data_IF_256232836860
#
_entry.id   IF_256232836860
#
_cell.length_a   1.000
_cell.length_b   1.000
_cell.length_c   1.000
_cell.angle_alpha   90.00
_cell.angle_beta   90.00
_cell.angle_gamma   90.00
#
_symmetry.space_group_name_H-M   'P 1'
#
loop_
_entity.id
_entity.type
_entity.pdbx_description
1 polymer ?
#
# COMPACT_ATOMS: atom_id res chain seq x y z
N UNK A 1 55.40 -40.91 -35.92
CA UNK A 1 53.76 -41.07 -35.60
C UNK A 1 53.01 -41.42 -34.32
N UNK A 2 52.49 -40.25 -34.67
CA UNK A 2 52.08 -39.93 -32.92
C UNK A 2 50.32 -40.40 -32.88
N UNK A 3 49.60 -41.26 -32.86
CA UNK A 3 47.93 -41.27 -32.87
C UNK A 3 47.47 -40.29 -32.11
N UNK A 4 46.82 -39.14 -32.03
CA UNK A 4 45.94 -38.68 -31.21
C UNK A 4 44.72 -39.31 -31.06
N UNK A 5 43.94 -39.61 -29.38
CA UNK A 5 42.75 -40.18 -29.23
C UNK A 5 42.51 -38.83 -29.51
N UNK A 6 40.53 -38.75 -29.81
CA UNK A 6 39.82 -37.98 -29.85
C UNK A 6 39.34 -37.79 -28.58
N UNK A 7 39.32 -36.62 -28.27
CA UNK A 7 38.80 -35.93 -26.68
C UNK A 7 37.03 -36.58 -26.79
N UNK A 8 36.11 -37.35 -25.96
CA UNK A 8 35.15 -37.55 -25.67
C UNK A 8 34.73 -36.07 -25.14
N UNK A 9 33.98 -35.06 -26.03
CA UNK A 9 33.37 -33.88 -25.35
C UNK A 9 32.05 -34.41 -24.32
N UNK A 10 32.33 -34.40 -23.50
CA UNK A 10 31.20 -34.73 -22.22
C UNK A 10 29.56 -33.94 -22.83
N UNK A 11 28.52 -34.16 -22.95
CA UNK A 11 27.67 -33.70 -23.36
C UNK A 11 27.32 -32.00 -22.38
N UNK A 12 27.15 -31.35 -22.80
CA UNK A 12 26.36 -29.96 -21.92
C UNK A 12 25.84 -30.50 -20.44
N UNK A 13 25.58 -29.74 -19.33
CA UNK A 13 24.78 -30.47 -18.31
C UNK A 13 23.65 -30.63 -18.78
N UNK A 14 22.59 -31.12 -19.14
CA UNK A 14 21.09 -31.06 -19.03
C UNK A 14 20.18 -30.19 -18.16
N UNK A 15 19.81 -29.38 -19.10
CA UNK A 15 18.71 -28.09 -17.95
C UNK A 15 17.93 -29.41 -17.16
N UNK A 16 18.00 -29.89 -16.32
CA UNK A 16 17.10 -30.38 -15.37
C UNK A 16 15.83 -29.65 -15.33
N UNK A 17 14.78 -30.36 -16.20
CA UNK A 17 13.09 -30.01 -15.91
C UNK A 17 13.41 -29.18 -14.61
N UNK A 18 13.21 -27.95 -13.96
CA UNK A 18 12.89 -27.67 -12.93
C UNK A 18 11.52 -28.06 -12.45
N UNK A 19 11.56 -29.40 -11.29
CA UNK A 19 10.58 -29.87 -11.00
C UNK A 19 9.25 -28.85 -10.25
N UNK A 20 10.21 -28.08 -9.72
CA UNK A 20 9.44 -26.74 -8.56
C UNK A 20 8.41 -25.77 -9.86
N UNK A 21 9.22 -25.82 -11.31
CA UNK A 21 8.35 -24.84 -11.74
C UNK A 21 7.85 -25.29 -12.74
N UNK A 22 7.41 -26.69 -12.70
CA UNK A 22 6.33 -27.80 -13.57
C UNK A 22 5.69 -27.75 -12.92
N UNK A 23 5.50 -28.75 -11.89
CA UNK A 23 4.62 -28.17 -10.40
C UNK A 23 3.29 -27.16 -10.43
N UNK A 24 4.67 -25.82 -10.41
CA UNK A 24 3.32 -24.66 -10.27
C UNK A 24 2.82 -24.08 -11.43
N UNK A 25 3.59 -25.02 -12.56
CA UNK A 25 2.79 -24.23 -13.86
C UNK A 25 1.29 -25.50 -13.96
N UNK A 26 1.50 -26.73 -13.55
CA UNK A 26 0.28 -27.65 -13.51
C UNK A 26 -0.75 -27.24 -12.91
N UNK A 27 -0.70 -26.98 -11.52
CA UNK A 27 -1.29 -26.31 -10.33
C UNK A 27 -2.01 -24.84 -10.83
N UNK A 28 -1.10 -24.01 -11.45
CA UNK A 28 -1.59 -22.88 -12.86
C UNK A 28 -2.96 -23.00 -13.81
N UNK A 29 -2.34 -23.73 -14.26
CA UNK A 29 -2.93 -24.52 -15.58
C UNK A 29 -4.42 -25.40 -14.85
N UNK A 30 -4.14 -25.63 -14.10
CA UNK A 30 -5.86 -26.53 -13.67
C UNK A 30 -6.46 -25.33 -12.35
N UNK A 31 -5.73 -24.29 -12.10
CA UNK A 31 -6.44 -23.26 -11.34
C UNK A 31 -7.04 -22.21 -12.29
N UNK A 32 -6.52 -22.04 -12.99
CA UNK A 32 -7.06 -21.04 -14.64
C UNK A 32 -8.68 -21.82 -15.28
N UNK A 33 -8.27 -22.60 -15.32
CA UNK A 33 -9.27 -24.19 -15.92
C UNK A 33 -10.17 -24.26 -15.33
N UNK A 34 -10.06 -24.26 -14.16
CA UNK A 34 -11.54 -24.34 -12.48
C UNK A 34 -11.86 -23.26 -12.89
N UNK A 35 -11.47 -21.92 -12.32
CA UNK A 35 -11.73 -20.80 -12.57
C UNK A 35 -13.07 -20.00 -13.58
N UNK A 36 -12.38 -21.16 -15.46
CA UNK A 36 -13.27 -20.99 -16.53
C UNK A 36 -14.28 -21.31 -16.17
N UNK A 37 -14.44 -22.83 -15.78
CA UNK A 37 -15.22 -23.96 -16.03
C UNK A 37 -16.39 -23.82 -15.20
N UNK A 38 -15.87 -23.12 -13.77
CA UNK A 38 -16.95 -23.13 -12.42
C UNK A 38 -16.64 -24.04 -11.86
N UNK A 39 -16.19 -24.23 -11.73
CA UNK A 39 -15.02 -25.86 -11.06
C UNK A 39 -14.81 -25.24 -9.40
N UNK A 40 -14.89 -26.03 -8.43
CA UNK A 40 -14.09 -25.71 -6.86
C UNK A 40 -12.63 -25.74 -7.06
N UNK A 41 -11.85 -24.78 -6.24
CA UNK A 41 -10.54 -25.13 -6.22
C UNK A 41 -10.36 -24.80 -4.60
N UNK A 42 -9.35 -25.81 -4.55
CA UNK A 42 -9.34 -25.80 -2.96
C UNK A 42 -8.09 -24.98 -2.34
N UNK A 43 -8.62 -24.11 -1.13
CA UNK A 43 -7.93 -23.02 -0.83
C UNK A 43 -6.72 -23.48 -0.13
N UNK A 44 -6.76 -24.87 0.55
CA UNK A 44 -5.54 -25.24 0.79
C UNK A 44 -4.45 -25.27 -0.40
N UNK A 45 -4.96 -26.08 -1.31
CA UNK A 45 -4.16 -25.54 -2.20
C UNK A 45 -3.07 -24.35 -2.81
N UNK A 46 -4.12 -23.96 -2.80
CA UNK A 46 -4.04 -22.53 -3.58
C UNK A 46 -2.79 -21.84 -2.26
N UNK A 47 -2.69 -21.94 -1.20
CA UNK A 47 -2.06 -21.56 -0.18
C UNK A 47 -0.72 -22.23 -0.12
N UNK A 48 -0.64 -23.52 -0.04
CA UNK A 48 0.38 -24.39 -0.07
C UNK A 48 1.31 -24.04 -1.69
N UNK A 49 0.77 -23.85 -2.88
CA UNK A 49 1.41 -23.56 -4.00
C UNK A 49 2.00 -22.18 -3.66
N UNK A 50 1.01 -20.65 -3.28
CA UNK A 50 1.29 -19.87 -3.06
C UNK A 50 2.73 -19.76 -2.42
N UNK A 51 2.68 -19.83 -1.34
CA UNK A 51 4.09 -20.40 -0.16
C UNK A 51 5.24 -21.04 -1.40
N UNK A 52 5.22 -22.37 -1.87
CA UNK A 52 5.94 -22.84 -2.70
C UNK A 52 6.65 -21.28 -3.76
N UNK A 53 5.87 -20.60 -4.54
CA UNK A 53 6.20 -19.63 -5.17
C UNK A 53 6.83 -18.73 -4.78
N UNK A 54 6.97 -18.64 -3.16
CA UNK A 54 7.33 -17.52 -2.61
C UNK A 54 9.12 -18.38 -2.17
N UNK A 55 9.50 -19.00 -1.91
CA UNK A 55 10.58 -19.61 -1.46
C UNK A 55 11.86 -19.44 -2.63
N UNK A 56 12.75 -18.74 -2.17
CA UNK A 56 13.56 -18.20 -3.03
C UNK A 56 15.11 -19.29 -3.94
N UNK A 57 14.50 -20.13 -2.47
CA UNK A 57 15.68 -21.30 -2.84
C UNK A 57 15.40 -22.42 -4.00
N UNK A 58 14.12 -22.20 -4.35
CA UNK A 58 13.29 -23.00 -5.75
C UNK A 58 13.94 -22.10 -7.08
N UNK A 59 13.48 -21.30 -6.69
CA UNK A 59 14.18 -20.15 -8.39
C UNK A 59 15.43 -19.25 -8.18
N UNK A 60 16.66 -19.85 -8.02
CA UNK A 60 17.46 -18.94 -8.67
C UNK A 60 17.05 -18.40 -9.84
N UNK A 61 18.20 -17.19 -9.75
CA UNK A 61 18.34 -16.23 -11.69
C UNK A 61 18.99 -17.26 -12.26
N UNK A 62 18.18 -16.91 -13.42
CA UNK A 62 18.86 -17.86 -14.77
C UNK A 62 19.09 -19.22 -14.54
N UNK A 63 18.35 -20.12 -13.68
CA UNK A 63 18.25 -21.48 -13.30
C UNK A 63 16.68 -22.32 -14.30
N UNK A 64 16.01 -21.20 -15.04
CA UNK A 64 15.28 -21.61 -15.68
C UNK A 64 15.40 -21.81 -17.21
N UNK A 65 14.60 -22.94 -18.13
CA UNK A 65 14.48 -22.57 -19.41
C UNK A 65 13.50 -20.73 -19.62
N UNK A 66 14.42 -20.75 -20.70
CA UNK A 66 13.51 -19.68 -21.62
C UNK A 66 11.70 -19.93 -21.76
N UNK A 67 11.17 -21.17 -22.21
CA UNK A 67 9.77 -21.58 -22.66
C UNK A 67 9.62 -21.29 -21.02
N UNK A 68 10.18 -22.10 -20.23
CA UNK A 68 9.48 -22.23 -18.61
C UNK A 68 9.22 -21.03 -17.93
N UNK A 69 10.22 -20.04 -17.95
CA UNK A 69 9.87 -18.80 -17.58
C UNK A 69 8.51 -17.94 -18.39
N UNK A 70 8.63 -18.25 -19.80
CA UNK A 70 7.58 -17.30 -20.44
C UNK A 70 6.37 -17.53 -20.48
N UNK A 71 6.17 -18.97 -20.15
CA UNK A 71 4.99 -20.11 -19.76
C UNK A 71 4.59 -19.44 -18.14
N UNK A 72 5.60 -18.81 -17.31
CA UNK A 72 4.66 -18.85 -16.11
C UNK A 72 4.17 -17.69 -16.01
N UNK A 73 5.03 -16.55 -16.82
CA UNK A 73 5.04 -15.21 -16.79
C UNK A 73 3.37 -14.68 -17.19
N UNK A 74 3.13 -15.88 -18.65
CA UNK A 74 1.89 -15.57 -19.12
C UNK A 74 1.10 -16.34 -18.48
N UNK A 75 0.74 -16.94 -17.65
CA UNK A 75 0.05 -17.72 -16.72
C UNK A 75 -0.50 -16.82 -15.66
N UNK A 76 0.77 -16.31 -14.75
CA UNK A 76 0.54 -15.09 -13.63
C UNK A 76 -0.10 -14.21 -14.07
N UNK A 77 0.37 -13.36 -15.72
CA UNK A 77 -0.33 -12.59 -15.88
C UNK A 77 -1.96 -13.19 -15.70
N UNK A 78 -2.26 -13.84 -16.66
CA UNK A 78 -4.06 -14.50 -16.55
C UNK A 78 -4.18 -14.70 -15.56
N UNK A 79 -3.96 -15.20 -14.76
CA UNK A 79 -4.50 -15.19 -13.26
C UNK A 79 -4.91 -14.34 -12.11
N UNK A 80 -3.71 -13.26 -12.32
CA UNK A 80 -3.92 -12.01 -11.80
C UNK A 80 -4.89 -11.09 -12.35
N UNK A 81 -5.51 -11.01 -13.77
CA UNK A 81 -6.30 -10.16 -14.52
C UNK A 81 -7.60 -11.02 -13.84
N UNK A 82 -7.55 -12.26 -14.21
CA UNK A 82 -8.77 -13.10 -14.05
C UNK A 82 -9.60 -13.00 -12.78
N UNK A 83 -8.26 -12.68 -11.68
CA UNK A 83 -8.97 -12.52 -10.12
C UNK A 83 -9.00 -10.75 -9.87
N UNK A 84 -8.45 -10.00 -10.86
CA UNK A 84 -8.36 -8.92 -10.93
C UNK A 84 -9.98 -8.20 -10.92
N UNK A 85 -10.68 -8.80 -12.00
CA UNK A 85 -12.07 -8.50 -12.40
C UNK A 85 -12.61 -9.09 -11.59
N UNK A 86 -13.22 -10.87 -11.28
CA UNK A 86 -13.87 -11.00 -9.96
C UNK A 86 -13.98 -10.15 -8.82
N UNK A 87 -12.83 -9.47 -8.34
CA UNK A 87 -13.21 -8.88 -7.13
C UNK A 87 -14.14 -7.80 -7.55
N UNK A 88 -14.19 -6.79 -8.79
CA UNK A 88 -14.84 -6.24 -8.97
C UNK A 88 -16.56 -6.34 -9.00
N UNK A 89 -16.60 -7.60 -8.98
CA UNK A 89 -18.18 -8.00 -8.75
C UNK A 89 -18.80 -7.35 -7.59
N UNK A 90 -20.12 -7.44 -7.85
CA UNK A 90 -21.18 -7.15 -6.16
C UNK A 90 -21.54 -8.61 -5.66
N UNK A 91 -21.44 -8.28 -4.31
CA UNK A 91 -21.28 -10.12 -3.28
C UNK A 91 -22.18 -9.94 -2.44
N UNK A 92 -22.38 -10.83 -1.94
CA UNK A 92 -23.56 -10.85 -0.68
C UNK A 92 -22.60 -10.77 0.72
N UNK A 93 -22.68 -10.28 1.75
CA UNK A 93 -21.49 -9.35 2.49
C UNK A 93 -20.71 -10.56 3.03
N UNK A 94 -20.65 -11.67 3.57
CA UNK A 94 -20.38 -12.48 4.29
C UNK A 94 -19.90 -13.75 3.38
N UNK A 95 -20.03 -14.36 2.60
CA UNK A 95 -19.30 -14.97 1.29
C UNK A 95 -18.77 -14.43 0.21
N UNK A 96 -19.16 -12.63 0.46
CA UNK A 96 -18.35 -11.51 -0.17
C UNK A 96 -16.52 -12.11 0.61
N UNK A 97 -16.61 -12.30 2.16
CA UNK A 97 -15.42 -12.00 2.65
C UNK A 97 -14.57 -13.35 2.06
N UNK A 98 -14.97 -14.24 2.40
CA UNK A 98 -14.21 -15.39 1.81
C UNK A 98 -14.04 -15.88 0.54
N UNK A 99 -14.56 -15.03 -0.08
CA UNK A 99 -14.75 -15.38 -1.75
C UNK A 99 -13.48 -14.06 -2.12
N UNK A 100 -13.36 -13.02 -1.31
CA UNK A 100 -12.52 -11.99 -1.52
C UNK A 100 -11.27 -12.44 -1.47
N UNK A 101 -11.11 -13.25 -0.13
CA UNK A 101 -9.51 -13.52 0.44
C UNK A 101 -9.19 -14.41 -0.79
N UNK A 102 -10.36 -15.12 -0.94
CA UNK A 102 -9.70 -15.87 -2.28
C UNK A 102 -8.84 -15.44 -3.47
N UNK A 103 -9.94 -14.59 -3.78
CA UNK A 103 -9.34 -14.06 -4.61
C UNK A 103 -7.86 -12.75 -4.44
N UNK A 104 -7.48 -12.63 -3.41
CA UNK A 104 -6.58 -11.79 -3.13
C UNK A 104 -5.43 -12.76 -3.39
N UNK A 105 -5.58 -14.06 -2.29
CA UNK A 105 -4.40 -15.04 -2.49
C UNK A 105 -4.04 -15.60 -3.91
N UNK A 106 -5.07 -15.85 -4.92
CA UNK A 106 -4.76 -16.00 -5.90
C UNK A 106 -4.13 -14.98 -7.16
N UNK A 107 -4.31 -14.10 -6.85
CA UNK A 107 -3.41 -12.77 -7.33
C UNK A 107 -2.44 -12.66 -6.70
N UNK A 108 -2.01 -12.93 -5.65
CA UNK A 108 -0.60 -12.67 -4.86
C UNK A 108 0.19 -14.18 -5.75
N UNK A 109 -0.55 -15.53 -5.88
CA UNK A 109 -0.15 -16.24 -6.21
C UNK A 109 0.45 -16.29 -7.89
N UNK A 110 -0.49 -15.34 -8.75
CA UNK A 110 -0.42 -14.98 -9.78
C UNK A 110 0.81 -13.81 -10.07
N UNK A 111 1.10 -12.82 -9.09
CA UNK A 111 2.31 -11.88 -8.93
C UNK A 111 3.34 -12.59 -8.72
N UNK A 112 3.72 -13.71 -7.89
CA UNK A 112 4.82 -14.97 -7.79
C UNK A 112 5.18 -15.23 -9.03
N UNK A 113 4.01 -15.52 -9.59
CA UNK A 113 4.64 -16.53 -10.50
C UNK A 113 4.75 -15.38 -11.91
N UNK A 114 4.05 -14.52 -11.87
CA UNK A 114 4.69 -13.19 -12.59
C UNK A 114 6.06 -13.24 -12.16
N UNK A 115 6.41 -13.00 -11.30
CA UNK A 115 7.82 -12.54 -10.55
C UNK A 115 9.25 -13.69 -11.15
N UNK A 116 8.59 -14.65 -10.80
CA UNK A 116 9.77 -15.72 -11.71
C UNK A 116 9.88 -15.79 -12.87
N UNK A 117 9.25 -15.44 -13.42
CA UNK A 117 9.02 -15.38 -15.22
C UNK A 117 9.78 -14.67 -15.81
N UNK A 118 9.69 -13.51 -15.51
CA UNK A 118 9.92 -11.70 -15.56
C UNK A 118 11.53 -11.85 -15.02
N UNK A 119 12.15 -12.30 -14.04
CA UNK A 119 13.42 -12.19 -13.09
C UNK A 119 14.41 -13.10 -13.78
N UNK A 120 13.59 -14.31 -14.53
CA UNK A 120 14.64 -15.32 -15.23
C UNK A 120 14.66 -15.11 -16.55
N UNK A 121 14.39 -13.69 -17.02
CA UNK A 121 14.48 -13.32 -18.66
C UNK A 121 15.82 -12.38 -18.25
N UNK A 122 17.11 -12.58 -18.64
CA UNK A 122 17.90 -11.75 -19.01
C UNK A 122 17.49 -10.83 -20.15
N UNK A 123 16.42 -9.98 -20.03
CA UNK A 123 16.03 -9.03 -21.48
C UNK A 123 16.35 -7.21 -20.89
N UNK A 124 16.75 -6.94 -21.99
CA UNK A 124 17.64 -5.04 -22.39
C UNK A 124 16.39 -4.58 -21.50
N UNK A 125 15.43 -5.20 -20.89
CA UNK A 125 14.36 -4.25 -19.88
C UNK A 125 13.84 -4.24 -18.25
N UNK A 126 15.24 -5.65 -18.43
CA UNK A 126 14.99 -5.88 -16.89
C UNK A 126 14.38 -4.46 -15.76
N UNK A 127 15.15 -3.47 -15.73
CA UNK A 127 14.68 -2.50 -15.07
C UNK A 127 12.87 -1.63 -15.25
N UNK A 128 12.74 -1.89 -16.40
CA UNK A 128 11.03 -1.73 -16.80
C UNK A 128 10.25 -2.84 -16.52
N UNK A 129 10.88 -4.19 -16.29
CA UNK A 129 9.84 -5.15 -15.57
C UNK A 129 9.81 -5.38 -13.90
N UNK A 130 11.20 -5.07 -13.39
CA UNK A 130 11.40 -4.80 -12.23
C UNK A 130 10.66 -3.33 -11.80
N UNK A 131 10.42 -1.96 -12.81
CA UNK A 131 9.48 -1.13 -11.96
C UNK A 131 7.88 -0.97 -12.07
N UNK A 132 7.75 -2.63 -12.87
CA UNK A 132 6.79 -3.40 -13.44
C UNK A 132 5.81 -3.72 -12.20
N UNK A 133 6.69 -4.48 -11.58
CA UNK A 133 6.51 -5.74 -10.34
C UNK A 133 6.57 -5.06 -9.39
N UNK A 134 7.19 -3.83 -8.82
CA UNK A 134 7.00 -3.15 -7.76
C UNK A 134 5.78 -2.48 -7.55
N UNK A 135 5.32 -1.67 -9.01
CA UNK A 135 3.91 -1.25 -8.92
C UNK A 135 3.05 -2.00 -8.61
N UNK A 136 2.75 -3.11 -9.47
CA UNK A 136 1.69 -4.25 -9.30
C UNK A 136 2.12 -5.28 -7.62
N UNK A 137 2.67 -5.11 -7.32
CA UNK A 137 2.65 -5.14 -5.65
C UNK A 137 2.48 -4.31 -4.89
N UNK A 138 2.83 -2.91 -5.17
CA UNK A 138 2.05 -1.74 -4.17
C UNK A 138 0.67 -1.87 -4.45
N UNK A 139 0.17 -2.08 -5.37
CA UNK A 139 -1.39 -2.03 -5.72
C UNK A 139 -1.69 -3.58 -5.52
N UNK A 140 -1.31 -4.34 -4.93
CA UNK A 140 -1.77 -5.84 -4.49
C UNK A 140 -1.95 -5.36 -3.14
N UNK A 141 -0.68 -4.85 -2.42
CA UNK A 141 -0.20 -4.50 -1.04
C UNK A 141 -0.93 -3.83 -0.48
N UNK A 142 -1.72 -2.80 -1.12
CA UNK A 142 -2.69 -1.90 -0.82
C UNK A 142 -4.37 -2.29 -0.70
N UNK A 143 -4.65 -3.03 -1.49
CA UNK A 143 -5.69 -3.83 -1.23
C UNK A 143 -6.17 -4.76 -0.30
N UNK A 144 -4.90 -5.68 -0.22
CA UNK A 144 -4.43 -6.87 0.73
C UNK A 144 -4.80 -5.92 2.02
N UNK A 145 -4.25 -5.17 2.32
CA UNK A 145 -4.19 -3.99 3.88
C UNK A 145 -5.63 -3.74 4.49
N UNK A 146 -6.06 -2.94 3.13
CA UNK A 146 -7.80 -2.60 3.25
C UNK A 146 -8.83 -3.64 3.62
N UNK A 147 -8.63 -5.18 2.66
CA UNK A 147 -9.27 -5.95 3.32
C UNK A 147 -8.63 -6.96 4.20
N UNK A 148 -7.46 -6.81 4.85
CA UNK A 148 -7.12 -7.00 6.47
C UNK A 148 -6.09 -8.91 6.11
N UNK A 149 -5.93 -9.11 4.61
CA UNK A 149 -5.43 -10.08 3.97
C UNK A 149 -3.96 -9.52 4.41
N UNK A 150 -3.31 -9.59 6.24
CA UNK A 150 -2.28 -8.88 6.24
C UNK A 150 -1.32 -10.12 5.47
N UNK A 151 -1.13 -11.40 5.68
CA UNK A 151 -0.71 -12.44 5.10
C UNK A 151 0.27 -12.33 3.84
N UNK A 152 -0.88 -11.97 2.86
CA UNK A 152 -0.15 -11.75 1.31
C UNK A 152 -0.18 -10.06 1.16
N UNK A 153 -0.37 -9.15 1.81
CA UNK A 153 0.48 -7.85 2.08
C UNK A 153 1.77 -7.98 1.97
N UNK A 154 2.28 -8.60 3.71
CA UNK A 154 3.61 -9.08 4.08
C UNK A 154 4.61 -9.78 2.67
N UNK A 155 4.13 -10.45 2.10
CA UNK A 155 4.14 -11.50 1.20
C UNK A 155 4.97 -10.70 0.05
N UNK A 156 3.65 -9.56 -0.51
CA UNK A 156 4.17 -9.11 -1.86
C UNK A 156 4.86 -7.68 -1.22
N UNK A 157 4.25 -6.98 -0.20
CA UNK A 157 5.80 -6.01 0.32
C UNK A 157 7.24 -6.41 0.62
N UNK A 158 7.57 -7.98 0.71
CA UNK A 158 8.82 -8.73 0.89
C UNK A 158 9.01 -8.95 -0.30
N UNK A 159 8.77 -8.91 -1.42
CA UNK A 159 9.38 -8.74 -2.97
C UNK A 159 9.30 -7.72 -3.25
N UNK A 160 8.44 -6.70 -2.66
CA UNK A 160 8.92 -5.15 -3.39
C UNK A 160 10.09 -4.99 -3.10
N UNK A 161 11.03 -5.50 -1.87
CA UNK A 161 12.10 -5.20 -1.21
C UNK A 161 13.35 -5.51 -1.86
N UNK A 162 13.12 -6.70 -2.34
CA UNK A 162 13.96 -7.68 -3.05
C UNK A 162 14.32 -6.81 -4.84
N UNK A 163 12.78 -6.22 -5.19
CA UNK A 163 13.05 -5.50 -6.97
C UNK A 163 13.81 -4.05 -6.80
N UNK A 164 13.23 -3.35 -5.21
CA UNK A 164 13.99 -2.22 -4.88
C UNK A 164 15.51 -2.26 -4.86
N UNK A 165 16.17 -2.94 -4.13
CA UNK A 165 17.47 -3.64 -4.31
C UNK A 165 18.08 -3.91 -5.13
N UNK A 166 17.28 -4.78 -6.25
CA UNK A 166 17.86 -4.81 -7.61
C UNK A 166 17.91 -3.16 -8.60
N UNK A 167 17.25 -2.81 -8.36
CA UNK A 167 16.75 -1.05 -8.90
C UNK A 167 17.89 -0.37 -8.50
N UNK A 168 18.39 -0.40 -7.55
CA UNK A 168 19.61 0.48 -6.43
C UNK A 168 20.51 0.19 -7.70
N UNK A 169 21.55 -0.93 -8.19
CA UNK A 169 22.44 -1.10 -8.54
C UNK A 169 22.65 -0.86 -10.24
N UNK A 170 21.40 -0.18 -10.53
CA UNK A 170 20.89 0.55 -11.67
C UNK A 170 21.21 2.17 -12.01
N UNK A 171 22.46 2.80 -12.01
CA UNK A 171 23.14 4.16 -11.51
C UNK A 171 22.67 4.72 -13.27
N UNK A 172 21.01 5.37 -13.23
CA UNK A 172 20.85 6.20 -14.39
C UNK A 172 21.00 7.71 -13.66
N UNK A 173 21.57 8.83 -13.77
CA UNK A 173 21.67 9.67 -13.94
C UNK A 173 20.99 10.75 -13.41
N UNK A 174 21.35 10.94 -11.80
CA UNK A 174 20.13 12.03 -10.75
C UNK A 174 19.56 13.16 -11.78
N UNK A 175 18.36 13.50 -12.03
CA UNK A 175 17.84 14.64 -12.80
C UNK A 175 16.68 14.04 -14.09
N UNK A 176 16.58 12.75 -13.91
CA UNK A 176 15.16 12.43 -15.03
C UNK A 176 14.00 11.97 -14.15
N UNK A 177 12.94 11.84 -14.82
CA UNK A 177 11.65 11.38 -14.54
C UNK A 177 11.53 9.82 -13.82
N UNK A 178 12.61 8.80 -14.26
CA UNK A 178 12.58 7.79 -13.90
C UNK A 178 13.01 7.62 -12.77
N UNK A 179 13.78 8.92 -11.48
CA UNK A 179 14.22 9.20 -10.35
C UNK A 179 13.24 9.35 -9.85
N UNK A 180 12.23 10.86 -10.30
CA UNK A 180 11.09 10.91 -9.38
C UNK A 180 10.43 9.83 -9.63
N UNK A 181 9.75 8.84 -10.30
CA UNK A 181 8.85 7.56 -10.55
C UNK A 181 9.65 6.60 -9.25
N UNK A 182 10.83 6.55 -9.10
CA UNK A 182 11.61 5.87 -7.94
C UNK A 182 11.45 6.13 -6.48
N UNK A 183 11.09 7.49 -6.56
CA UNK A 183 11.32 8.29 -5.25
C UNK A 183 10.01 8.34 -5.01
N UNK A 184 8.75 8.21 -6.03
CA UNK A 184 7.53 8.03 -5.82
C UNK A 184 7.11 6.05 -5.23
N UNK A 185 7.97 5.53 -5.55
CA UNK A 185 7.42 3.83 -5.63
C UNK A 185 8.12 3.65 -4.15
N UNK A 186 9.29 4.46 -3.75
CA UNK A 186 9.81 4.07 -2.37
C UNK A 186 9.11 4.72 -1.24
N UNK A 187 8.01 6.23 -1.62
CA UNK A 187 7.50 6.48 -0.70
C UNK A 187 6.21 5.55 -0.68
N UNK A 188 5.98 5.05 -1.73
CA UNK A 188 4.35 4.63 -1.63
C UNK A 188 4.63 3.24 -0.92
N UNK A 189 5.74 2.65 -0.82
CA UNK A 189 6.20 1.14 -0.15
C UNK A 189 6.33 1.72 1.10
N UNK A 190 7.24 2.47 1.45
CA UNK A 190 7.01 2.68 3.30
C UNK A 190 5.34 3.38 3.93
N UNK A 191 4.86 4.13 3.18
CA UNK A 191 3.21 4.28 3.46
C UNK A 191 2.38 3.12 3.87
N UNK A 192 2.62 1.83 2.69
CA UNK A 192 2.15 0.99 2.69
C UNK A 192 2.91 -0.25 3.92
N UNK A 193 4.21 0.05 4.61
CA UNK A 193 4.71 -0.38 5.30
C UNK A 193 3.98 -0.14 7.06
N UNK A 194 4.38 1.34 7.15
CA UNK A 194 3.19 2.16 8.23
C UNK A 194 2.32 1.54 8.45
N UNK A 195 1.54 1.05 7.56
CA UNK A 195 -0.42 0.34 7.53
C UNK A 195 0.03 -0.82 7.93
N UNK A 196 0.82 -1.20 7.21
CA UNK A 196 0.82 -3.17 7.65
C UNK A 196 1.40 -2.96 9.09
N UNK A 197 2.53 -2.47 9.44
CA UNK A 197 3.35 -2.42 10.55
C UNK A 197 2.02 -1.96 12.41
N UNK A 198 1.59 -1.09 11.28
CA UNK A 198 -0.16 -0.85 12.46
C UNK A 198 -0.76 -1.82 12.95
N UNK A 199 -0.92 -2.18 11.36
CA UNK A 199 -2.12 -3.59 11.77
C UNK A 199 -1.60 -5.03 12.23
N UNK A 200 0.11 -4.92 12.11
CA UNK A 200 0.09 -5.98 12.95
C UNK A 200 0.63 -5.33 14.46
N UNK A 201 0.28 -4.25 15.12
CA UNK A 201 0.38 -3.81 15.99
C UNK A 201 1.68 -3.56 16.65
N UNK A 202 2.71 -3.07 15.67
CA UNK A 202 4.18 -2.94 15.42
C UNK A 202 4.20 -1.13 15.37
N UNK A 203 3.71 -0.65 16.34
CA UNK A 203 3.55 0.92 16.14
C UNK A 203 5.19 1.46 16.15
N UNK A 204 5.89 0.60 16.95
CA UNK A 204 7.50 1.30 16.85
C UNK A 204 8.05 0.87 15.20
N UNK A 205 8.08 0.09 14.27
CA UNK A 205 7.90 -0.24 13.54
C UNK A 205 7.38 0.52 12.27
N UNK A 206 6.11 1.17 12.38
CA UNK A 206 5.00 2.44 11.96
C UNK A 206 6.09 3.71 11.70
N UNK A 207 6.73 4.00 13.07
CA UNK A 207 7.60 4.91 13.11
C UNK A 207 8.67 5.34 12.46
N UNK A 208 9.44 4.11 12.42
CA UNK A 208 11.04 3.81 11.96
C UNK A 208 10.35 4.13 10.44
N UNK A 209 9.27 3.71 9.89
CA UNK A 209 8.58 3.40 8.39
C UNK A 209 8.11 5.27 8.11
N UNK A 210 7.86 5.80 8.91
CA UNK A 210 7.64 6.84 8.64
C UNK A 210 8.58 7.98 8.39
N UNK A 211 9.49 7.82 9.67
CA UNK A 211 10.99 8.51 9.87
C UNK A 211 11.31 8.19 7.88
N UNK A 212 11.22 7.30 7.39
CA UNK A 212 11.81 7.25 5.82
C UNK A 212 10.92 7.60 4.62
N UNK A 213 9.57 7.21 4.86
CA UNK A 213 8.49 8.01 4.16
C UNK A 213 8.98 9.28 3.58
N UNK A 214 9.01 10.09 4.61
CA UNK A 214 9.08 11.77 4.86
C UNK A 214 10.47 12.20 4.02
N UNK A 215 11.59 11.20 3.74
CA UNK A 215 12.43 11.72 2.84
C UNK A 215 11.70 11.39 1.89
N UNK A 216 11.16 10.70 1.34
CA UNK A 216 10.37 10.29 -0.23
C UNK A 216 9.03 11.43 -0.68
N UNK A 217 8.78 11.99 0.04
CA UNK A 217 7.30 12.68 0.42
C UNK A 217 7.42 13.87 -0.77
N UNK A 218 8.30 14.46 -0.75
CA UNK A 218 8.58 15.55 -2.37
C UNK A 218 8.01 15.01 -3.31
N UNK A 219 8.67 13.55 -3.72
CA UNK A 219 8.20 13.22 -5.07
C UNK A 219 6.68 12.43 -5.13
N UNK A 220 5.87 12.20 -4.32
CA UNK A 220 4.45 11.84 -4.07
C UNK A 220 3.45 12.57 -5.20
N UNK A 221 2.59 11.81 -6.02
CA UNK A 221 1.69 11.90 -5.94
C UNK A 221 -0.08 12.42 -5.45
N UNK A 222 -0.74 13.16 -5.40
CA UNK A 222 -2.02 13.92 -4.13
C UNK A 222 -2.69 12.53 -3.84
N UNK A 223 -2.98 10.92 -4.82
CA UNK A 223 -3.71 10.12 -4.14
C UNK A 223 -2.51 9.28 -3.22
N UNK A 224 -1.43 9.28 -3.61
CA UNK A 224 -0.58 8.51 -2.75
C UNK A 224 -0.10 9.62 -1.04
N UNK A 225 -0.31 10.89 -1.23
CA UNK A 225 -0.05 11.53 0.13
C UNK A 225 -1.44 11.68 0.86
N UNK A 226 -2.56 11.35 0.04
CA UNK A 226 -3.78 11.28 0.54
C UNK A 226 -4.25 10.09 1.62
N UNK A 227 -3.40 9.03 0.74
CA UNK A 227 -3.51 7.52 1.61
C UNK A 227 -2.38 7.77 2.48
N UNK A 228 -1.38 9.01 2.90
CA UNK A 228 -0.47 8.27 3.71
C UNK A 228 -1.03 9.32 4.81
N UNK A 229 -2.00 10.55 4.85
CA UNK A 229 -2.70 11.38 5.51
C UNK A 229 -3.99 10.38 6.12
N UNK A 230 -4.46 9.40 5.46
CA UNK A 230 -5.50 8.39 5.52
C UNK A 230 -4.91 7.39 6.49
N UNK A 231 -3.74 6.81 6.55
CA UNK A 231 -3.28 6.23 7.48
C UNK A 231 -3.00 6.28 8.64
N UNK A 232 -2.05 7.45 8.89
CA UNK A 232 -1.81 8.45 10.32
C UNK A 232 -3.25 8.66 11.12
N UNK A 233 -3.99 9.33 10.02
CA UNK A 233 -5.34 9.36 11.17
C UNK A 233 -6.03 8.30 11.66
N UNK A 234 -6.42 7.02 10.47
CA UNK A 234 -6.36 5.69 11.22
C UNK A 234 -5.50 5.51 12.52
N UNK A 235 -4.39 5.57 12.51
CA UNK A 235 -3.20 4.99 13.62
C UNK A 235 -3.76 6.14 14.60
N UNK A 236 -3.89 7.10 14.94
CA UNK A 236 -4.69 7.99 15.57
C UNK A 236 -5.89 7.35 16.05
N UNK A 237 -6.87 7.38 15.83
CA UNK A 237 -7.64 6.82 15.95
C UNK A 237 -7.91 5.41 16.62
N UNK A 238 -7.24 4.54 16.42
CA UNK A 238 -7.20 3.37 16.95
C UNK A 238 -6.38 3.96 17.95
N UNK A 239 -5.69 4.63 18.36
CA UNK A 239 -4.86 5.26 19.80
C UNK A 239 -5.97 6.18 20.99
N UNK A 240 -6.94 6.89 20.28
CA UNK A 240 -7.65 7.32 20.96
C UNK A 240 -8.78 6.08 21.49
N UNK A 241 -9.00 5.36 20.41
CA UNK A 241 -9.92 4.43 21.11
C UNK A 241 -9.15 3.65 22.06
N UNK A 242 -7.83 2.98 22.30
CA UNK A 242 -7.64 2.53 24.01
C UNK A 242 -7.09 3.23 24.36
N UNK A 243 -7.80 4.88 24.52
CA UNK A 243 -7.59 6.10 25.41
C UNK A 243 -6.45 6.55 25.91
N UNK A 244 -5.73 6.38 25.21
CA UNK A 244 -4.39 7.54 24.92
C UNK A 244 -3.98 8.29 24.22
N UNK A 245 -5.17 9.58 24.79
CA UNK A 245 -4.81 10.52 23.70
C UNK A 245 -3.74 11.64 23.26
N UNK A 246 -2.88 11.29 24.06
CA UNK A 246 -1.36 11.67 23.78
C UNK A 246 0.13 10.68 23.11
N UNK A 247 -0.22 9.98 23.09
CA UNK A 247 0.57 8.96 21.90
C UNK A 247 -0.40 8.98 20.99
N UNK A 248 -1.61 9.66 20.69
CA UNK A 248 -2.74 9.91 19.22
C UNK A 248 -2.29 11.19 18.82
N UNK A 249 -1.81 12.04 19.34
CA UNK A 249 -1.66 13.86 18.92
C UNK A 249 -0.80 13.56 18.42
N UNK A 250 0.99 13.10 18.09
CA UNK A 250 1.59 12.95 17.08
C UNK A 250 1.48 12.42 15.71
N UNK A 251 0.45 11.68 15.54
CA UNK A 251 -0.44 11.10 14.19
C UNK A 251 -0.92 11.86 14.01
N UNK A 252 -1.98 12.31 14.61
CA UNK A 252 -2.97 13.85 14.16
C UNK A 252 -1.97 14.88 13.27
N UNK A 253 -1.18 15.02 14.08
CA UNK A 253 -0.52 16.10 13.93
C UNK A 253 0.43 15.91 12.18
N UNK A 254 0.78 14.72 12.52
CA UNK A 254 1.73 14.17 10.83
C UNK A 254 0.64 14.43 10.06
N UNK A 255 -0.33 13.57 9.86
CA UNK A 255 -1.83 13.95 9.17
C UNK A 255 -2.09 15.12 8.95
N UNK A 256 -2.34 16.52 9.63
CA UNK A 256 -2.62 17.25 9.40
C UNK A 256 -1.49 18.09 8.43
N UNK A 257 -0.15 18.23 9.07
CA UNK A 257 1.11 18.47 7.86
C UNK A 257 0.79 18.18 6.54
N UNK A 258 0.76 16.58 6.55
CA UNK A 258 1.24 16.47 5.50
C UNK A 258 -0.53 16.76 4.64
N UNK A 259 -1.57 16.79 5.18
CA UNK A 259 -2.78 17.82 4.35
C UNK A 259 -2.68 18.88 3.96
N UNK A 260 -1.74 19.55 4.72
CA UNK A 260 -1.18 20.87 4.50
C UNK A 260 -0.30 21.39 3.08
N UNK A 261 0.60 20.24 2.88
CA UNK A 261 1.69 20.55 2.25
C UNK A 261 1.08 19.87 0.40
N UNK A 262 -0.30 19.46 1.00
CA UNK A 262 -0.48 19.05 -0.59
C UNK A 262 -1.68 20.67 -0.74
N UNK A 263 -2.45 21.54 -0.09
CA UNK A 263 -3.29 22.83 -0.22
C UNK A 263 -2.36 23.67 -0.62
N UNK A 264 -0.81 23.68 0.30
CA UNK A 264 -0.31 24.78 -1.10
C UNK A 264 0.82 24.66 -2.10
N UNK A 265 0.78 23.07 -2.67
CA UNK A 265 1.25 22.66 -3.43
C UNK A 265 0.77 22.71 -4.92
N UNK A 266 -0.84 22.29 -4.83
CA UNK A 266 -2.06 21.74 -5.46
C UNK A 266 -3.08 22.22 -6.41
N UNK A 267 -3.10 23.70 -5.37
CA UNK A 267 -4.62 24.54 -5.63
C UNK A 267 -4.89 24.68 -7.23
N UNK A 268 -4.25 24.45 -7.98
CA UNK A 268 -4.69 24.35 -9.42
C UNK A 268 -4.69 23.27 -10.08
N UNK A 269 -4.54 21.81 -9.82
CA UNK A 269 -4.36 20.46 -10.23
C UNK A 269 -5.42 19.81 -9.57
N UNK A 270 -6.58 20.58 -8.83
CA UNK A 270 -7.70 19.69 -8.07
C UNK A 270 -8.35 19.09 -9.13
N UNK A 271 -8.74 17.67 -8.93
CA UNK A 271 -9.37 17.20 -10.17
C UNK A 271 -10.72 17.20 -10.23
N UNK A 272 -11.56 16.56 -10.28
CA UNK A 272 -13.34 16.63 -10.15
C UNK A 272 -13.47 17.02 -8.71
N UNK A 273 -14.45 17.52 -8.73
CA UNK A 273 -15.46 18.09 -7.22
C UNK A 273 -15.49 17.00 -6.22
N UNK A 274 -15.69 16.16 -6.99
CA UNK A 274 -15.60 14.45 -6.09
C UNK A 274 -14.13 14.41 -5.12
N UNK A 275 -13.36 14.78 -6.21
CA UNK A 275 -11.75 14.77 -5.46
C UNK A 275 -11.52 15.70 -4.10
N UNK A 276 -12.35 16.91 -4.70
CA UNK A 276 -12.04 18.32 -3.52
C UNK A 276 -12.52 17.88 -2.44
N UNK A 277 -13.78 17.48 -2.54
CA UNK A 277 -14.26 17.02 -1.10
C UNK A 277 -13.92 15.86 -0.37
N UNK A 278 -13.74 14.84 -0.93
CA UNK A 278 -12.87 13.81 -0.47
C UNK A 278 -11.21 14.07 0.26
N UNK A 279 -10.61 15.38 -0.54
CA UNK A 279 -9.78 16.04 0.10
C UNK A 279 -9.65 16.88 1.30
N UNK A 280 -11.02 17.58 1.37
CA UNK A 280 -11.39 18.38 2.14
C UNK A 280 -11.68 17.43 3.38
N UNK A 281 -12.44 16.59 3.65
CA UNK A 281 -13.11 16.30 3.96
C UNK A 281 -12.00 14.96 5.14
N UNK A 282 -10.81 14.64 4.05
CA UNK A 282 -9.32 14.16 5.34
C UNK A 282 -8.71 14.75 5.88
N UNK A 283 -8.97 16.01 5.56
CA UNK A 283 -8.05 17.38 6.00
C UNK A 283 -8.89 17.45 7.42
N UNK A 284 -10.41 18.21 7.22
CA UNK A 284 -10.94 18.18 8.43
C UNK A 284 -10.61 16.98 9.67
N UNK A 285 -11.10 15.49 8.86
CA UNK A 285 -11.12 14.78 9.78
C UNK A 285 -9.34 14.43 10.40
N UNK A 286 -8.63 14.69 10.01
CA UNK A 286 -7.02 15.14 10.42
C UNK A 286 -7.12 16.38 11.74
N UNK A 287 -7.65 16.97 11.41
CA UNK A 287 -7.85 18.37 12.21
C UNK A 287 -8.38 18.33 13.51
N UNK A 288 -9.95 17.62 13.25
CA UNK A 288 -10.88 17.07 14.15
C UNK A 288 -10.18 16.24 15.26
N UNK A 289 -9.51 15.29 14.71
CA UNK A 289 -8.86 14.37 15.77
C UNK A 289 -7.66 14.78 16.52
N UNK A 290 -7.09 15.77 15.97
CA UNK A 290 -5.69 16.55 16.31
C UNK A 290 -6.50 17.74 17.61
N UNK A 291 -7.31 18.41 17.38
CA UNK A 291 -8.46 19.19 18.41
C UNK A 291 -8.67 18.13 19.14
N UNK A 292 -9.29 17.13 19.03
CA UNK A 292 -9.98 16.42 20.16
C UNK A 292 -8.77 15.78 20.95
N UNK A 293 -7.76 15.19 20.29
CA UNK A 293 -6.60 14.93 21.51
C UNK A 293 -6.34 16.28 22.44
N UNK A 294 -6.20 17.13 21.89
CA UNK A 294 -4.64 18.75 22.55
C UNK A 294 -6.23 18.73 23.44
N UNK A 295 -7.45 19.07 23.09
CA UNK A 295 -8.27 19.64 23.93
C UNK A 295 -8.52 18.22 25.39
N UNK A 296 -8.70 17.13 25.09
CA UNK A 296 -8.43 16.30 26.23
C UNK A 296 -7.38 16.44 27.08
N UNK A 297 -6.10 16.85 26.52
CA UNK A 297 -4.99 16.98 27.75
C UNK A 297 -5.02 18.47 28.30
N UNK A 298 -6.20 18.66 28.55
CA UNK A 298 -6.58 20.29 29.39
C UNK A 298 -5.73 20.99 30.09
N UNK A 299 -4.70 21.01 28.69
CA UNK A 299 -2.95 21.90 29.54
C UNK A 299 -3.40 23.20 28.26
N UNK A 300 -2.39 24.13 29.34
CA UNK A 300 -2.88 25.42 28.32
C UNK A 300 -2.17 25.26 26.96
N UNK A 301 -0.83 24.92 27.10
CA UNK A 301 -0.22 24.73 25.87
C UNK A 301 -1.09 23.63 24.61
N UNK A 302 -1.30 22.56 24.99
CA UNK A 302 -1.96 21.96 23.99
C UNK A 302 -3.61 22.69 23.20
N UNK A 303 -4.08 23.17 24.47
CA UNK A 303 -5.23 23.81 24.03
C UNK A 303 -4.94 25.23 23.55
N UNK A 304 -4.05 26.01 23.56
CA UNK A 304 -3.39 26.95 22.42
C UNK A 304 -3.04 26.27 21.36
N UNK A 305 -2.79 25.01 20.79
CA UNK A 305 -2.23 25.04 19.80
C UNK A 305 -3.52 24.48 19.05
N UNK A 306 -4.53 23.31 19.67
CA UNK A 306 -6.18 23.60 19.09
C UNK A 306 -6.47 24.13 18.71
N UNK A 307 -6.49 25.70 19.53
CA UNK A 307 -7.05 26.78 18.75
C UNK A 307 -6.41 27.53 17.56
N UNK A 308 -5.23 27.24 17.76
CA UNK A 308 -4.39 28.03 16.45
C UNK A 308 -4.77 26.70 14.81
N UNK A 309 -5.56 25.68 15.45
CA UNK A 309 -6.12 24.96 14.24
C UNK A 309 -7.16 25.15 13.90
N UNK A 310 -7.84 25.14 14.91
CA UNK A 310 -9.60 25.83 14.11
C UNK A 310 -9.21 26.86 14.14
N UNK A 311 -8.72 27.84 14.46
CA UNK A 311 -8.73 29.65 13.10
C UNK A 311 -7.87 29.06 11.48
N UNK A 312 -6.61 27.90 11.49
CA UNK A 312 -6.37 27.69 10.38
C UNK A 312 -7.29 27.04 9.64
N UNK A 313 -8.41 26.12 10.07
CA UNK A 313 -9.49 25.40 9.34
C UNK A 313 -10.66 26.40 8.99
N UNK A 314 -11.05 27.27 10.15
CA UNK A 314 -12.14 28.52 9.32
C UNK A 314 -11.63 29.14 8.84
N UNK A 315 -10.06 29.47 8.46
CA UNK A 315 -9.59 30.86 7.39
C UNK A 315 -9.81 29.48 5.98
N UNK A 316 -9.56 28.68 6.36
CA UNK A 316 -9.05 27.55 4.75
C UNK A 316 -10.51 27.07 4.25
N UNK A 317 -11.33 26.64 5.59
CA UNK A 317 -12.67 26.15 4.76
C UNK A 317 -14.27 26.78 5.42
N UNK A 318 -13.81 27.79 5.96
CA UNK A 318 -15.08 28.46 6.71
C UNK A 318 -15.81 28.09 7.45
N UNK A 319 -15.98 29.35 8.49
CA UNK A 319 -16.67 29.55 10.09
C UNK A 319 -17.56 28.65 10.39
N UNK A 320 -18.73 28.54 9.01
CA UNK A 320 -19.70 27.88 9.29
C UNK A 320 -19.87 26.54 9.08
N UNK A 321 -18.70 26.37 8.75
CA UNK A 321 -18.52 24.64 8.02
C UNK A 321 -18.82 23.89 9.76
N UNK A 322 -19.68 22.44 9.56
CA UNK A 322 -20.07 22.01 10.73
C UNK A 322 -18.89 21.27 11.38
N UNK A 323 -18.01 21.04 10.46
CA UNK A 323 -16.64 20.15 11.51
C UNK A 323 -16.03 20.61 12.00
N UNK A 324 -15.92 22.00 11.45
CA UNK A 324 -15.23 23.35 11.90
C UNK A 324 -15.89 23.72 13.31
N UNK A 325 -16.59 24.24 13.54
CA UNK A 325 -18.21 24.50 14.43
C UNK A 325 -17.85 22.89 15.58
N UNK A 326 -17.58 22.11 15.64
CA UNK A 326 -17.40 20.90 16.08
C UNK A 326 -15.74 21.33 16.60
N UNK A 327 -15.20 21.21 15.93
CA UNK A 327 -13.66 21.60 16.61
C UNK A 327 -13.89 22.51 17.73
N UNK A 328 -14.23 23.99 17.09
CA UNK A 328 -14.31 24.95 17.81
C UNK A 328 -15.21 24.65 19.23
N UNK A 329 -16.31 24.06 19.33
CA UNK A 329 -16.98 23.59 20.24
C UNK A 329 -16.22 22.70 21.70
N UNK A 330 -15.45 21.70 20.72
CA UNK A 330 -14.15 20.75 21.84
C UNK A 330 -13.41 21.92 22.50
N UNK A 331 -13.22 22.81 21.90
CA UNK A 331 -12.12 23.58 22.68
C UNK A 331 -12.43 24.55 23.67
N UNK A 332 -13.40 25.02 23.77
CA UNK A 332 -14.69 25.92 24.13
C UNK A 332 -14.50 25.38 25.44
N UNK A 333 -15.01 23.87 24.84
CA UNK A 333 -15.74 23.27 26.45
C UNK A 333 -14.55 22.40 26.89
N UNK A 334 -13.40 22.33 26.55
CA UNK A 334 -12.30 22.21 27.20
C UNK A 334 -11.61 23.10 27.87
N UNK A 335 -11.95 24.28 27.69
CA UNK A 335 -11.86 26.03 28.64
C UNK A 335 -12.70 25.94 29.27
N UNK A 336 -13.82 25.27 29.82
CA UNK A 336 -15.17 25.65 30.28
C UNK A 336 -16.12 26.80 30.23
N UNK A 337 -16.30 27.03 28.84
CA UNK A 337 -17.45 27.94 28.24
C UNK A 337 -17.82 27.01 27.35
N UNK A 338 -18.64 25.89 27.91
CA UNK A 338 -19.52 25.33 27.08
C UNK A 338 -20.88 25.83 26.83
N UNK A 339 -21.32 27.14 27.38
CA UNK A 339 -22.53 27.44 26.71
C UNK A 339 -22.33 28.80 25.80
N UNK A 340 -21.27 29.22 25.74
CA UNK A 340 -20.51 29.81 24.54
C UNK A 340 -20.88 28.59 23.18
N UNK A 341 -20.02 27.93 23.80
CA UNK A 341 -19.64 26.78 22.48
C UNK A 341 -21.42 26.14 21.58
N UNK A 342 -22.06 25.64 22.55
CA UNK A 342 -23.29 25.36 22.68
C UNK A 342 -24.28 26.44 21.83
N UNK A 343 -23.90 27.63 21.51
CA UNK A 343 -24.68 29.25 21.40
C UNK A 343 -24.02 29.55 19.38
N UNK A 344 -22.77 29.02 19.75
CA UNK A 344 -22.10 29.29 18.60
C UNK A 344 -22.21 28.52 17.22
N UNK A 345 -22.62 26.80 17.97
CA UNK A 345 -23.13 25.79 16.91
C UNK A 345 -24.45 25.53 16.43
N UNK A 346 -25.17 25.97 17.26
CA UNK A 346 -26.57 26.20 17.47
C UNK A 346 -26.77 27.58 16.03
N UNK A 347 -26.23 28.59 16.02
CA UNK A 347 -26.04 29.75 15.22
C UNK A 347 -25.85 29.07 14.17
N UNK A 348 -24.58 28.40 13.61
CA UNK A 348 -24.13 27.61 12.07
C UNK A 348 -25.41 27.04 11.98
N UNK A 349 -25.96 26.03 12.43
CA UNK A 349 -26.79 24.65 12.01
C UNK A 349 -28.43 25.93 11.98
N UNK A 350 -28.65 26.78 12.27
CA UNK A 350 -30.14 27.44 11.86
C UNK A 350 -29.84 28.30 10.60
N UNK A 351 -28.73 29.11 9.99
CA UNK A 351 -28.41 30.10 9.43
C UNK A 351 -28.31 29.30 8.15
#
# INVERSE_FOLDING_TARGET
MDSKAPFKQSPPPSVVANKPAATLLHFATDLESSVRNGGEVNHSDLEYYTLRANDPSQFPVGTLAQDTAHQLESIGRRIWNTFLRKQGGVFDEERSRSELRFCLRARLFGYLLLGIGLVQRPEANAAQSTAYLIRLGLALSKVCIKHSDLGSARIALQKITEYLSCRSGCISPAGGDNAVIRQSDHACYYILRIALSWKDDRLDLAEHMYAKATQHTPYIDTGTRMTLVHVLTQIGESIVAKSNPLDAAPWFRRAAAESRAYSDNNRDTLGTEADMRTHQQTQLKAHWGLVQCLAGLKSREPLQEALSVVQAAQAEFGERRIEVLEMLVAVQTAQGNATDALTDLLEGLLS
#
